data_IF_057857356508
#
_entry.id   IF_057857356508
#
_cell.length_a   1.000
_cell.length_b   1.000
_cell.length_c   1.000
_cell.angle_alpha   90.00
_cell.angle_beta   90.00
_cell.angle_gamma   90.00
#
_symmetry.space_group_name_H-M   'P 1'
#
loop_
_entity.id
_entity.type
_entity.pdbx_description
1 polymer ?
#
# COMPACT_ATOMS: atom_id res chain seq x y z
N UNK A 1 -4.28 -55.39 8.30
CA UNK A 1 -2.91 -55.10 7.32
C UNK A 1 -2.72 -53.64 7.01
N UNK A 2 -2.10 -52.79 7.59
CA UNK A 2 -0.81 -52.55 7.62
C UNK A 2 -0.29 -51.30 6.54
N UNK A 3 -0.73 -50.38 6.19
CA UNK A 3 0.68 -49.25 7.15
C UNK A 3 1.72 -49.25 5.85
N UNK A 4 1.48 -48.10 5.23
CA UNK A 4 3.13 -47.32 4.50
C UNK A 4 2.36 -46.13 3.88
N UNK A 5 3.20 -45.21 3.86
CA UNK A 5 4.60 -44.97 5.15
C UNK A 5 4.38 -43.15 5.17
N UNK A 6 4.35 -42.35 6.06
CA UNK A 6 4.79 -40.83 6.44
C UNK A 6 6.53 -41.00 6.08
N UNK A 7 6.90 -39.76 5.18
CA UNK A 7 7.91 -39.53 5.39
C UNK A 7 7.83 -38.44 5.32
N UNK A 8 8.70 -38.46 6.81
CA UNK A 8 9.43 -37.19 7.32
C UNK A 8 10.51 -36.66 7.06
N UNK A 9 10.94 -36.03 6.47
CA UNK A 9 12.48 -35.00 6.67
C UNK A 9 12.26 -34.08 7.72
N UNK A 10 13.85 -33.89 8.08
CA UNK A 10 14.21 -33.33 8.93
C UNK A 10 14.53 -31.81 8.87
N UNK A 11 14.19 -30.99 10.39
CA UNK A 11 14.77 -29.87 10.17
C UNK A 11 16.73 -29.80 11.15
N UNK A 12 17.25 -29.07 10.12
CA UNK A 12 18.47 -28.75 10.90
C UNK A 12 18.56 -27.66 11.40
N UNK A 13 19.19 -27.81 12.54
CA UNK A 13 19.79 -26.52 13.65
C UNK A 13 21.07 -26.15 13.31
N UNK A 14 21.11 -24.95 13.52
CA UNK A 14 22.27 -23.97 14.04
C UNK A 14 23.25 -24.61 14.58
N UNK A 15 24.65 -24.12 14.15
CA UNK A 15 26.05 -23.68 14.48
C UNK A 15 26.45 -22.83 13.45
N UNK A 16 26.90 -21.40 14.06
CA UNK A 16 27.89 -20.93 15.49
C UNK A 16 28.59 -20.20 15.21
N UNK A 17 28.54 -19.39 14.64
CA UNK A 17 30.41 -18.49 14.05
C UNK A 17 30.43 -17.31 14.58
N UNK A 18 31.08 -17.10 15.85
CA UNK A 18 31.24 -15.68 16.47
C UNK A 18 32.95 -15.23 16.44
N UNK A 19 32.53 -14.00 15.60
CA UNK A 19 33.54 -13.02 15.38
C UNK A 19 33.13 -11.55 15.24
N UNK A 20 32.90 -10.53 16.15
CA UNK A 20 34.25 -9.64 16.45
C UNK A 20 34.32 -8.65 15.72
N UNK A 21 33.28 -7.72 16.21
CA UNK A 21 34.29 -6.21 15.93
C UNK A 21 35.41 -5.67 15.10
N UNK A 22 34.40 -4.71 13.91
CA UNK A 22 35.24 -3.70 13.82
C UNK A 22 34.43 -2.31 12.70
N UNK A 23 34.03 -1.34 13.83
CA UNK A 23 34.05 -0.23 13.00
C UNK A 23 35.29 0.30 13.78
N UNK A 24 35.64 1.80 12.91
CA UNK A 24 35.31 2.74 13.15
C UNK A 24 34.97 3.88 12.42
N UNK A 25 34.62 5.21 11.92
CA UNK A 25 34.89 5.92 11.72
C UNK A 25 34.11 6.70 10.16
N UNK A 26 33.33 7.11 9.86
CA UNK A 26 32.84 8.22 8.85
C UNK A 26 32.58 9.35 9.76
N UNK A 27 33.34 10.25 9.35
CA UNK A 27 33.10 11.86 10.23
C UNK A 27 31.98 12.44 9.66
N UNK A 28 31.22 12.34 10.34
CA UNK A 28 30.28 13.51 10.19
C UNK A 28 30.05 14.57 9.82
N UNK A 29 29.40 15.19 8.67
CA UNK A 29 29.52 17.04 8.80
C UNK A 29 28.54 17.47 9.60
N UNK A 30 28.83 18.04 10.51
CA UNK A 30 27.76 19.06 11.29
C UNK A 30 26.91 20.19 10.38
N UNK A 31 25.89 19.93 10.18
CA UNK A 31 25.28 21.40 9.72
C UNK A 31 25.03 22.01 10.54
N UNK A 32 25.17 23.08 10.38
CA UNK A 32 24.85 24.72 11.34
C UNK A 32 23.52 24.90 11.91
N UNK A 33 23.22 25.16 13.04
CA UNK A 33 22.24 25.08 13.56
C UNK A 33 22.33 26.73 14.41
N UNK A 34 21.06 27.27 13.59
CA UNK A 34 20.12 28.49 14.65
C UNK A 34 19.71 29.69 13.82
N UNK A 35 18.44 29.44 13.85
CA UNK A 35 17.24 30.39 13.12
C UNK A 35 16.02 30.23 13.70
N UNK A 36 16.03 30.37 15.23
CA UNK A 36 14.69 30.97 15.35
C UNK A 36 12.94 31.10 14.98
N UNK A 37 12.46 30.41 16.13
CA UNK A 37 11.23 30.64 16.19
C UNK A 37 10.72 32.28 16.30
N UNK A 38 10.14 32.58 15.43
CA UNK A 38 8.52 33.10 16.28
C UNK A 38 7.05 32.70 15.87
N UNK A 39 6.10 32.76 16.44
CA UNK A 39 4.69 33.18 16.29
C UNK A 39 3.81 32.30 15.26
N UNK A 40 3.12 31.50 15.99
CA UNK A 40 2.05 31.90 16.33
C UNK A 40 1.15 32.73 15.10
N UNK A 41 0.30 32.66 14.41
CA UNK A 41 -0.34 33.24 13.59
C UNK A 41 -1.82 31.89 13.09
N UNK A 42 -2.77 31.73 13.76
CA UNK A 42 -4.29 31.55 13.31
C UNK A 42 -4.68 31.96 12.07
N UNK A 43 -4.22 32.43 10.94
CA UNK A 43 -4.99 32.92 9.82
C UNK A 43 -6.45 32.17 10.16
N UNK A 44 -7.19 32.59 10.57
CA UNK A 44 -8.36 32.28 10.77
C UNK A 44 -8.61 32.57 8.88
N UNK A 45 -8.61 31.34 7.57
CA UNK A 45 -9.18 31.49 6.63
C UNK A 45 -10.80 32.12 6.56
N UNK A 46 -11.60 32.94 6.11
CA UNK A 46 -12.48 32.55 6.10
C UNK A 46 -13.00 31.53 5.10
N UNK A 47 -14.11 31.35 6.17
CA UNK A 47 -15.68 31.25 5.29
C UNK A 47 -15.93 31.03 4.20
N UNK A 48 -15.82 29.76 3.07
CA UNK A 48 -16.09 29.58 1.63
C UNK A 48 -18.18 29.34 1.96
N UNK A 49 -18.61 30.57 1.83
CA UNK A 49 -20.22 29.89 1.32
C UNK A 49 -20.56 29.96 -0.22
N UNK A 50 -20.83 28.41 -0.24
CA UNK A 50 -21.66 28.82 -1.62
C UNK A 50 -20.85 28.15 -2.90
N UNK A 51 -20.72 27.09 -3.24
CA UNK A 51 -20.03 26.53 -4.24
C UNK A 51 -20.97 25.39 -4.72
N UNK A 52 -21.89 25.13 -5.09
CA UNK A 52 -23.15 24.64 -5.30
C UNK A 52 -22.90 25.05 -7.32
N UNK A 53 -21.39 24.56 -7.45
CA UNK A 53 -21.86 24.52 -9.19
C UNK A 53 -21.60 22.70 -9.58
N UNK A 54 -22.85 22.13 -9.69
CA UNK A 54 -23.15 20.83 -10.22
C UNK A 54 -22.80 21.47 -11.71
N UNK A 55 -21.48 21.60 -12.19
CA UNK A 55 -20.88 20.48 -13.29
C UNK A 55 -21.18 19.52 -13.39
N UNK A 56 -22.07 18.68 -14.19
CA UNK A 56 -22.28 17.42 -14.61
C UNK A 56 -21.30 17.14 -15.92
N UNK A 57 -20.04 17.50 -15.40
CA UNK A 57 -19.56 16.74 -16.10
C UNK A 57 -19.41 15.48 -16.94
N UNK A 58 -20.37 15.21 -17.78
CA UNK A 58 -20.00 13.73 -18.56
C UNK A 58 -18.87 12.89 -17.44
N UNK A 59 -18.93 12.05 -16.95
CA UNK A 59 -17.80 11.29 -16.30
C UNK A 59 -17.34 10.99 -17.21
N UNK A 60 -16.12 11.55 -17.37
CA UNK A 60 -14.33 11.61 -17.78
C UNK A 60 -14.29 10.33 -17.17
N UNK A 61 -14.18 9.09 -18.01
CA UNK A 61 -13.19 7.69 -17.14
C UNK A 61 -12.60 8.11 -15.97
N UNK A 62 -13.04 7.40 -14.97
CA UNK A 62 -12.52 7.97 -13.67
C UNK A 62 -11.14 7.51 -13.77
N UNK A 63 -10.31 8.65 -13.36
CA UNK A 63 -8.69 8.69 -13.62
C UNK A 63 -8.26 7.39 -12.32
N UNK A 64 -6.92 6.57 -12.21
CA UNK A 64 -6.19 6.03 -11.68
C UNK A 64 -6.47 6.58 -10.11
N UNK A 65 -6.18 7.71 -9.90
CA UNK A 65 -5.60 8.62 -8.83
C UNK A 65 -6.92 9.02 -8.31
N UNK A 66 -7.99 9.38 -8.96
CA UNK A 66 -9.52 9.49 -8.51
C UNK A 66 -9.73 8.09 -7.90
N UNK A 67 -10.16 6.85 -8.31
CA UNK A 67 -10.54 5.91 -8.23
C UNK A 67 -9.56 5.64 -6.73
N UNK A 68 -8.75 5.82 -6.70
CA UNK A 68 -8.10 5.07 -5.24
C UNK A 68 -8.24 6.32 -4.53
N UNK A 69 -8.14 7.79 -4.64
CA UNK A 69 -8.68 8.60 -3.64
C UNK A 69 -10.04 8.41 -3.04
N UNK A 70 -11.00 8.08 -3.93
CA UNK A 70 -12.69 7.65 -3.48
C UNK A 70 -12.23 6.00 -2.89
N UNK A 71 -10.89 4.86 -2.72
CA UNK A 71 -11.06 3.81 -2.01
C UNK A 71 -10.98 2.73 -2.63
N UNK A 72 -11.78 3.03 -4.29
CA UNK A 72 -12.17 2.04 -4.91
C UNK A 72 -11.41 1.72 -6.15
N UNK A 73 -11.42 0.16 -6.48
CA UNK A 73 -10.85 -0.23 -7.42
C UNK A 73 -10.53 0.41 -8.94
N UNK A 74 -9.93 0.87 -9.40
CA UNK A 74 -9.72 1.25 -11.24
C UNK A 74 -9.81 0.33 -12.09
N UNK A 75 -8.85 -0.76 -12.19
CA UNK A 75 -9.77 -1.92 -12.74
C UNK A 75 -10.91 -2.51 -12.71
N UNK A 76 -11.79 -2.84 -11.37
CA UNK A 76 -12.95 -3.06 -11.41
C UNK A 76 -13.65 -2.72 -12.18
N UNK A 77 -13.42 -0.97 -11.51
CA UNK A 77 -14.21 0.08 -12.22
C UNK A 77 -14.56 -0.07 -14.07
N UNK A 78 -13.42 -0.15 -14.71
CA UNK A 78 -13.10 0.05 -15.79
C UNK A 78 -13.32 -1.23 -16.40
N UNK A 79 -12.90 -2.35 -16.19
CA UNK A 79 -13.28 -3.58 -16.76
C UNK A 79 -14.32 -4.68 -16.17
N UNK A 80 -15.04 -4.57 -15.43
CA UNK A 80 -15.99 -4.69 -14.83
C UNK A 80 -16.84 -4.23 -14.19
N UNK A 81 -16.80 -3.44 -14.21
CA UNK A 81 -18.00 -2.21 -14.20
C UNK A 81 -18.94 -1.99 -12.77
N UNK A 82 -17.70 -2.82 -11.36
CA UNK A 82 -18.31 -2.52 -10.58
C UNK A 82 -17.69 -1.45 -9.66
N UNK A 83 -18.35 -1.14 -8.86
CA UNK A 83 -17.40 -0.41 -7.70
C UNK A 83 -16.58 -0.81 -6.56
N UNK A 84 -15.71 -1.08 -6.19
CA UNK A 84 -15.56 -2.41 -5.45
C UNK A 84 -14.20 -1.03 -4.47
N UNK A 85 -14.62 -1.20 -3.09
CA UNK A 85 -13.71 -0.98 -2.50
C UNK A 85 -12.15 -1.70 -2.37
N UNK A 86 -11.39 -1.02 -2.57
CA UNK A 86 -9.60 -1.04 -1.99
C UNK A 86 -9.27 -1.98 -0.87
N UNK A 87 -8.35 -2.96 -1.11
CA UNK A 87 -8.73 -4.01 0.13
C UNK A 87 -7.41 -4.62 -0.01
N UNK A 88 -6.61 -5.19 1.11
CA UNK A 88 -5.41 -6.13 0.38
C UNK A 88 -5.81 -7.78 0.48
N UNK A 89 -5.39 -7.95 -0.39
CA UNK A 89 -5.36 -9.73 -0.48
C UNK A 89 -4.10 -10.80 -0.60
N UNK A 90 -4.42 -11.52 -0.22
CA UNK A 90 -3.41 -12.83 -0.14
C UNK A 90 -3.67 -13.54 -1.86
N UNK A 91 -2.38 -13.57 -2.48
CA UNK A 91 -2.31 -15.17 -3.22
C UNK A 91 -0.83 -15.55 -2.99
N UNK A 92 -0.76 -16.90 -4.09
CA UNK A 92 0.70 -17.63 -3.92
C UNK A 92 1.62 -17.08 -3.59
N UNK A 93 2.04 -15.57 -4.47
CA UNK A 93 3.07 -14.59 -5.06
C UNK A 93 3.12 -13.55 -3.76
N UNK A 94 1.91 -13.66 -2.61
CA UNK A 94 2.10 -12.91 -1.93
C UNK A 94 0.94 -12.39 -1.70
N UNK A 95 0.94 -10.69 -0.98
CA UNK A 95 0.38 -9.64 -0.55
C UNK A 95 -0.11 -8.73 -1.69
N UNK A 96 -0.93 -8.32 -2.14
CA UNK A 96 -1.68 -7.13 -2.81
C UNK A 96 -2.70 -6.56 -2.56
N UNK A 97 -2.84 -5.12 -2.87
CA UNK A 97 -3.95 -4.18 -3.09
C UNK A 97 -4.88 -4.59 -4.16
N UNK A 98 -5.95 -4.82 -3.90
CA UNK A 98 -7.32 -5.18 -4.82
C UNK A 98 -7.95 -4.96 -4.34
N UNK A 99 -9.42 -5.69 -5.28
CA UNK A 99 -10.71 -5.65 -4.92
C UNK A 99 -11.31 -6.80 -4.59
N UNK A 100 -12.52 -7.27 -3.89
CA UNK A 100 -13.26 -8.55 -3.89
C UNK A 100 -14.55 -7.99 -3.75
N UNK A 101 -15.40 -9.11 -4.21
CA UNK A 101 -16.79 -9.37 -4.28
C UNK A 101 -17.07 -10.75 -3.41
N UNK A 102 -18.43 -10.73 -3.26
CA UNK A 102 -18.84 -12.21 -2.39
C UNK A 102 -18.55 -13.38 -3.29
N UNK A 103 -18.09 -13.34 -4.76
CA UNK A 103 -17.64 -14.66 -5.33
C UNK A 103 -15.64 -14.69 -5.17
N UNK A 104 -15.20 -13.55 -4.62
CA UNK A 104 -13.70 -13.74 -4.50
C UNK A 104 -12.96 -12.31 -4.94
N UNK A 105 -11.59 -12.69 -5.04
CA UNK A 105 -11.15 -11.46 -6.10
C UNK A 105 -11.10 -11.35 -7.48
N UNK A 106 -11.55 -9.52 -7.66
CA UNK A 106 -12.50 -9.23 -8.42
C UNK A 106 -11.04 -9.10 -9.54
N UNK A 107 -9.68 -7.70 -9.16
CA UNK A 107 -9.18 -7.15 -9.66
C UNK A 107 -8.00 -7.20 -8.79
N UNK A 108 -6.69 -7.03 -9.06
CA UNK A 108 -5.60 -6.65 -8.59
C UNK A 108 -5.08 -5.41 -9.16
N UNK A 109 -4.92 -4.57 -8.69
CA UNK A 109 -4.97 -2.66 -8.53
C UNK A 109 -3.67 -2.51 -8.02
N UNK A 110 -2.82 -3.31 -7.55
CA UNK A 110 -1.58 -2.74 -7.18
C UNK A 110 -0.57 -3.71 -8.35
N UNK A 111 0.65 -2.96 -9.05
CA UNK A 111 1.45 -3.55 -9.74
C UNK A 111 2.47 -4.31 -9.27
N UNK A 112 2.64 -4.25 -7.63
CA UNK A 112 3.68 -4.57 -7.10
C UNK A 112 2.83 -5.98 -6.11
N UNK A 113 3.83 -7.15 -5.52
CA UNK A 113 3.49 -7.84 -4.85
C UNK A 113 4.22 -6.83 -3.24
N UNK A 114 3.84 -7.46 -2.21
CA UNK A 114 4.03 -7.03 -0.46
C UNK A 114 4.54 -8.30 0.10
N UNK A 115 5.31 -8.44 0.50
CA UNK A 115 6.08 -9.52 1.83
C UNK A 115 5.22 -9.77 2.80
N UNK A 116 4.33 -8.66 3.35
CA UNK A 116 3.49 -9.04 4.28
C UNK A 116 2.18 -8.60 4.36
N UNK A 117 1.29 -8.84 4.97
CA UNK A 117 -0.02 -8.21 5.16
C UNK A 117 0.08 -6.46 5.58
N UNK A 118 0.60 -6.58 6.65
CA UNK A 118 1.04 -5.37 6.88
C UNK A 118 1.48 -4.14 6.31
N UNK A 119 2.73 -4.59 5.30
CA UNK A 119 3.46 -3.68 4.31
C UNK A 119 2.25 -3.15 3.25
N UNK A 120 1.48 -4.21 2.66
CA UNK A 120 -0.05 -3.66 2.01
C UNK A 120 -0.83 -3.19 2.47
N UNK A 121 -1.24 -3.46 3.95
CA UNK A 121 -2.17 -1.88 4.60
C UNK A 121 -1.41 -0.90 4.87
N UNK A 122 -0.16 -0.54 5.16
CA UNK A 122 0.04 0.28 5.42
C UNK A 122 0.76 0.97 3.64
N UNK A 123 0.79 0.46 2.69
CA UNK A 123 0.99 1.07 1.50
C UNK A 123 -0.50 1.38 1.16
N UNK A 124 -1.83 0.67 1.10
CA UNK A 124 -2.81 1.04 0.81
C UNK A 124 -3.25 2.02 1.90
N UNK A 125 -3.10 2.35 2.98
CA UNK A 125 -3.21 3.37 3.61
C UNK A 125 -2.89 4.86 3.75
N UNK A 126 -1.41 4.88 3.39
CA UNK A 126 -0.48 5.83 3.12
C UNK A 126 -0.29 6.14 1.42
N UNK A 127 -1.31 5.44 0.41
CA UNK A 127 -0.99 5.63 -0.93
C UNK A 127 0.34 5.87 -1.43
N UNK A 128 1.19 4.39 -0.59
CA UNK A 128 2.70 4.18 -1.28
C UNK A 128 2.26 2.78 -2.08
N UNK A 129 2.10 2.67 -3.35
CA UNK A 129 1.36 1.63 -4.33
C UNK A 129 1.15 2.48 -5.60
N UNK A 130 1.81 1.65 -6.62
CA UNK A 130 1.45 1.89 -7.91
C UNK A 130 0.00 1.25 -8.13
N UNK A 131 -0.50 2.12 -8.61
CA UNK A 131 -2.29 1.83 -9.42
C UNK A 131 -1.56 0.72 -10.73
N UNK A 132 -1.63 -0.04 -10.86
CA UNK A 132 -2.04 -1.04 -12.37
C UNK A 132 -2.88 -0.54 -13.00
N UNK A 133 -2.74 0.06 -14.58
CA UNK A 133 -3.37 0.11 -15.33
C UNK A 133 -4.06 -0.66 -16.33
N UNK A 134 -3.50 -1.85 -16.46
CA UNK A 134 -3.93 -2.90 -17.37
C UNK A 134 -4.27 -4.63 -16.31
N UNK A 135 -5.05 -5.25 -16.85
CA UNK A 135 -5.23 -6.36 -15.67
C UNK A 135 -4.19 -7.51 -15.85
#
# INVERSE_FOLDING_TARGET
MSSTSVDTMPAARILGCTAESSAPTRPVRPAPACGRTPARRWCLAPFQPGGSSMSHAHPASPTATQARAESIGYLALTYVGKRLPLQVRQSGAGHFIGTADDNGPVSRESVEYFRSYEAAEQALSTGRWQQRLHP
#
